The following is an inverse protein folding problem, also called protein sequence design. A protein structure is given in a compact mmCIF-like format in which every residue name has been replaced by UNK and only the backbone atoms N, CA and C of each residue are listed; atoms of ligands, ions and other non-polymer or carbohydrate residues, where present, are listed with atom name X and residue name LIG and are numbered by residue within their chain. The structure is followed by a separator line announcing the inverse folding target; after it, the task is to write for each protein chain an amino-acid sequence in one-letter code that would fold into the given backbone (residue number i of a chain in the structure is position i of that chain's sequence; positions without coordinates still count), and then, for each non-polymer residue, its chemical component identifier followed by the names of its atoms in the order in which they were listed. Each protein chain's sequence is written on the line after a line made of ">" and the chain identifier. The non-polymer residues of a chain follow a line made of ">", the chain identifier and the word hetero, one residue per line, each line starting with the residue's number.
data_IF_966130769621
#
_entry.id   IF_966130769621
#
_cell.length_a   1.000
_cell.length_b   1.000
_cell.length_c   1.000
_cell.angle_alpha   90.00
_cell.angle_beta   90.00
_cell.angle_gamma   90.00
#
_symmetry.space_group_name_H-M   'P 1'
#
loop_
_entity.id
_entity.type
_entity.pdbx_description
1 polymer ?
#
# COMPACT_ATOMS: atom_id res chain seq x y z
N UNK A 1 16.57 38.19 60.06
CA UNK A 1 16.82 36.85 59.72
C UNK A 1 16.18 36.83 58.38
N UNK A 2 17.24 36.61 57.52
CA UNK A 2 17.40 36.64 55.94
C UNK A 2 17.27 35.20 55.70
N UNK A 3 15.69 34.97 54.72
CA UNK A 3 15.95 33.14 54.38
C UNK A 3 16.13 33.63 52.77
N UNK A 4 17.32 32.81 52.47
CA UNK A 4 17.93 32.46 51.30
C UNK A 4 16.36 31.40 50.74
N UNK A 5 16.40 32.22 49.32
CA UNK A 5 15.91 31.18 48.11
C UNK A 5 17.17 30.58 47.27
N UNK A 6 17.01 29.06 47.53
CA UNK A 6 17.91 28.61 46.64
C UNK A 6 17.59 27.76 45.08
N UNK A 7 17.91 29.05 44.26
CA UNK A 7 17.69 28.57 42.84
C UNK A 7 18.12 27.33 42.37
N UNK A 8 17.68 26.20 42.40
CA UNK A 8 17.96 25.05 41.85
C UNK A 8 18.40 25.21 39.94
N UNK A 9 19.50 25.67 39.78
CA UNK A 9 20.52 25.56 38.50
C UNK A 9 20.46 24.24 37.80
N UNK A 10 19.76 23.87 37.07
CA UNK A 10 19.34 22.36 36.39
C UNK A 10 20.98 22.60 35.35
N UNK A 11 21.90 21.35 35.57
CA UNK A 11 22.96 21.43 34.29
C UNK A 11 22.53 20.48 33.61
N UNK A 12 22.49 21.18 32.28
CA UNK A 12 22.34 20.29 30.94
C UNK A 12 23.51 19.68 30.46
N UNK A 13 23.89 18.25 30.90
CA UNK A 13 24.72 17.62 30.56
C UNK A 13 24.71 17.24 28.96
N UNK A 14 25.61 17.63 28.29
CA UNK A 14 25.69 17.16 27.08
C UNK A 14 24.97 16.35 25.99
N UNK A 15 24.25 15.58 25.58
CA UNK A 15 23.83 14.01 25.04
C UNK A 15 25.34 13.96 23.70
N UNK A 16 26.01 12.64 24.46
CA UNK A 16 27.30 12.72 23.55
C UNK A 16 26.34 12.10 22.05
N UNK A 17 26.91 12.54 21.38
CA UNK A 17 26.02 12.52 19.63
C UNK A 17 26.81 10.85 19.33
N UNK A 18 25.80 9.83 19.26
CA UNK A 18 26.11 8.73 18.44
C UNK A 18 26.86 9.15 17.05
N UNK A 19 28.10 8.49 16.85
CA UNK A 19 28.54 8.66 15.50
C UNK A 19 27.68 7.85 14.26
N UNK A 20 27.14 9.22 13.31
CA UNK A 20 26.95 8.81 12.14
C UNK A 20 27.77 7.69 11.67
N UNK A 21 27.30 6.80 11.36
CA UNK A 21 28.15 5.79 10.58
C UNK A 21 27.51 5.76 9.21
N UNK A 22 28.53 6.55 8.58
CA UNK A 22 29.02 6.79 6.59
C UNK A 22 28.58 5.70 6.26
N UNK A 23 27.27 5.63 5.74
CA UNK A 23 26.77 4.31 4.73
C UNK A 23 27.97 5.20 3.53
N UNK A 24 29.14 4.11 2.68
CA UNK A 24 29.96 4.74 1.74
C UNK A 24 28.81 5.43 0.26
N UNK A 25 28.80 6.42 0.27
CA UNK A 25 27.99 6.78 -1.57
C UNK A 25 28.46 6.10 -2.32
N UNK A 26 28.13 5.51 -3.07
CA UNK A 26 28.10 4.61 -4.32
C UNK A 26 27.09 4.60 -4.79
N UNK A 27 26.33 6.28 -5.50
CA UNK A 27 25.54 6.07 -6.14
C UNK A 27 24.67 7.32 -6.46
N UNK A 28 25.55 9.15 -6.13
CA UNK A 28 24.95 9.89 -6.05
C UNK A 28 25.18 10.24 -7.20
N UNK A 29 25.27 10.35 -8.47
CA UNK A 29 25.84 10.54 -9.72
C UNK A 29 24.14 9.91 -10.65
N UNK A 30 23.07 11.06 -10.17
CA UNK A 30 21.39 10.38 -11.23
C UNK A 30 21.27 11.68 -11.56
N UNK A 31 21.17 12.16 -12.89
CA UNK A 31 20.88 13.11 -13.39
C UNK A 31 19.03 13.46 -13.50
N UNK A 32 18.70 14.43 -13.19
CA UNK A 32 17.08 14.55 -12.84
C UNK A 32 16.06 14.06 -14.31
N UNK A 33 16.78 13.45 -15.69
CA UNK A 33 16.42 12.88 -16.44
C UNK A 33 15.96 11.78 -15.81
N UNK A 34 16.91 11.26 -15.67
CA UNK A 34 16.52 9.57 -15.15
C UNK A 34 15.45 9.52 -13.97
N UNK A 35 15.53 10.94 -12.90
CA UNK A 35 14.71 10.50 -11.68
C UNK A 35 13.21 10.45 -12.77
N UNK A 36 13.24 12.23 -13.86
CA UNK A 36 12.00 11.87 -14.42
C UNK A 36 11.72 10.68 -15.06
N UNK A 37 12.45 9.66 -15.86
CA UNK A 37 12.05 8.63 -16.47
C UNK A 37 11.44 7.33 -15.57
N UNK A 38 11.99 7.31 -14.80
CA UNK A 38 11.66 6.08 -13.15
C UNK A 38 10.67 6.30 -12.79
N UNK A 39 10.21 7.50 -12.07
CA UNK A 39 8.69 7.99 -11.94
C UNK A 39 7.56 7.82 -13.03
N UNK A 40 7.75 8.26 -14.35
CA UNK A 40 7.00 8.22 -15.32
C UNK A 40 6.46 6.32 -15.41
N UNK A 41 7.85 5.17 -15.24
CA UNK A 41 7.72 4.14 -15.46
C UNK A 41 6.84 3.68 -13.97
N UNK A 42 7.23 3.90 -12.57
CA UNK A 42 6.64 3.86 -11.68
C UNK A 42 4.66 4.03 -11.68
N UNK A 43 4.57 5.35 -12.32
CA UNK A 43 3.22 5.61 -12.62
C UNK A 43 2.73 4.66 -13.76
N UNK A 44 3.06 4.38 -14.66
CA UNK A 44 2.48 3.82 -15.55
C UNK A 44 2.33 1.60 -15.12
N UNK A 45 3.58 1.67 -14.32
CA UNK A 45 3.21 0.58 -13.42
C UNK A 45 2.46 0.38 -12.39
N UNK A 46 2.44 1.39 -11.94
CA UNK A 46 0.70 1.71 -10.97
C UNK A 46 -0.91 1.41 -11.46
N UNK A 47 -0.43 1.86 -12.68
CA UNK A 47 -2.04 1.84 -13.62
C UNK A 47 -2.36 0.63 -13.94
N UNK A 48 -1.36 0.08 -14.36
CA UNK A 48 -1.26 -1.25 -15.08
C UNK A 48 -1.69 -2.56 -13.92
N UNK A 49 -0.91 -2.40 -13.31
CA UNK A 49 -1.19 -3.60 -11.44
C UNK A 49 -2.84 -3.03 -11.69
N UNK A 50 -3.47 -1.50 -11.26
CA UNK A 50 -4.63 -1.57 -10.74
C UNK A 50 -5.61 -2.10 -11.72
N UNK A 51 -5.41 -1.87 -12.84
CA UNK A 51 -6.37 -2.90 -14.20
C UNK A 51 -5.89 -3.89 -14.32
N UNK A 52 -5.07 -4.26 -14.12
CA UNK A 52 -5.21 -6.16 -14.14
C UNK A 52 -4.98 -6.95 -12.92
N UNK A 53 -4.89 -6.80 -11.86
CA UNK A 53 -4.33 -7.22 -10.43
C UNK A 53 -5.76 -6.55 -9.38
N UNK A 54 -6.51 -7.67 -8.95
CA UNK A 54 -7.37 -7.27 -7.99
C UNK A 54 -6.45 -6.96 -6.38
N UNK A 55 -6.76 -5.46 -6.34
CA UNK A 55 -6.16 -4.68 -5.36
C UNK A 55 -6.96 -4.33 -4.11
N UNK A 56 -6.85 -4.56 -3.13
CA UNK A 56 -6.98 -4.09 -1.79
C UNK A 56 -7.46 -2.54 -2.23
N UNK A 57 -9.18 -2.07 -1.89
CA UNK A 57 -9.71 -0.69 -1.88
C UNK A 57 -10.28 -0.47 -0.78
N UNK A 58 -9.20 -0.36 0.76
CA UNK A 58 -9.52 -0.44 2.13
C UNK A 58 -8.51 0.50 2.59
N UNK A 59 -9.21 2.17 2.42
CA UNK A 59 -7.98 3.25 3.38
C UNK A 59 -7.55 2.62 4.27
N UNK A 60 -8.78 2.32 5.13
CA UNK A 60 -7.74 2.08 6.55
C UNK A 60 -6.27 0.80 6.56
N UNK A 61 -6.26 -0.34 5.72
CA UNK A 61 -5.50 -1.29 5.93
C UNK A 61 -4.62 -0.35 5.06
N UNK A 62 -4.68 0.03 3.99
CA UNK A 62 -3.77 0.99 3.23
C UNK A 62 -2.83 1.62 3.73
N UNK A 63 -3.34 2.48 4.78
CA UNK A 63 -3.12 3.71 5.77
C UNK A 63 -2.10 2.57 6.78
N UNK A 64 -1.86 1.73 7.09
CA UNK A 64 -1.70 1.06 7.89
C UNK A 64 0.09 0.24 7.51
N UNK A 65 -0.18 -0.22 6.11
CA UNK A 65 1.11 -0.62 5.51
C UNK A 65 1.66 0.76 4.97
N UNK A 66 1.24 1.65 4.57
CA UNK A 66 2.15 2.93 4.05
C UNK A 66 2.64 3.21 5.44
N UNK A 67 2.22 3.78 6.74
CA UNK A 67 2.65 4.12 7.88
C UNK A 67 4.31 3.37 7.83
N UNK A 68 3.85 2.23 8.13
CA UNK A 68 5.11 1.09 8.08
C UNK A 68 6.17 1.64 6.92
N UNK A 69 5.73 1.33 6.05
CA UNK A 69 6.66 2.03 4.71
C UNK A 69 7.51 3.02 4.64
N UNK A 70 6.20 4.08 5.12
CA UNK A 70 6.78 5.68 4.92
C UNK A 70 7.75 6.14 6.46
N UNK A 71 7.76 4.96 7.52
CA UNK A 71 8.79 5.35 8.63
C UNK A 71 10.43 4.32 7.93
N UNK A 72 9.89 3.09 7.43
CA UNK A 72 11.41 2.75 6.78
C UNK A 72 11.79 3.60 5.91
N UNK A 73 11.15 4.42 4.99
CA UNK A 73 11.59 5.41 3.72
C UNK A 73 12.30 6.21 4.58
N UNK A 74 11.87 6.99 5.27
CA UNK A 74 12.13 7.64 6.19
C UNK A 74 13.94 7.92 6.55
N UNK A 75 14.34 6.97 6.72
CA UNK A 75 15.60 6.42 6.92
C UNK A 75 16.34 6.03 5.61
N UNK A 76 15.88 6.60 4.69
CA UNK A 76 16.74 6.56 2.97
C UNK A 76 16.96 7.65 2.62
N UNK A 77 17.58 7.97 1.38
CA UNK A 77 17.36 9.26 0.75
C UNK A 77 16.97 9.30 -0.24
N UNK A 78 16.01 8.12 -0.75
CA UNK A 78 15.08 8.07 -1.57
C UNK A 78 13.90 9.24 -1.73
N UNK A 79 13.52 10.10 -2.95
CA UNK A 79 12.87 11.06 -3.33
C UNK A 79 11.21 10.46 -3.00
N UNK A 80 10.32 11.12 -3.07
CA UNK A 80 8.80 10.84 -2.62
C UNK A 80 8.30 9.36 -3.83
N UNK A 81 8.09 8.27 -3.29
CA UNK A 81 7.56 7.33 -4.31
C UNK A 81 6.26 7.88 -4.88
N UNK A 82 6.05 6.69 -5.95
CA UNK A 82 5.01 6.49 -6.53
C UNK A 82 3.74 5.95 -5.14
N UNK A 83 3.94 5.25 -4.27
CA UNK A 83 2.95 4.67 -3.64
C UNK A 83 3.18 3.03 -2.98
N UNK A 84 2.62 2.74 -2.11
CA UNK A 84 1.98 1.47 -1.52
C UNK A 84 1.10 0.66 -2.56
N UNK A 85 0.94 -0.43 -3.20
CA UNK A 85 -0.48 -1.24 -2.90
C UNK A 85 -0.29 -2.91 -2.46
N UNK A 86 -1.18 -3.09 -1.96
CA UNK A 86 -1.74 -4.49 -1.53
C UNK A 86 -2.87 -4.81 -2.56
N UNK A 87 -2.44 -6.38 -2.95
CA UNK A 87 -2.66 -7.05 -3.62
C UNK A 87 -3.23 -8.48 -3.63
N UNK A 88 -4.49 -8.36 -3.71
CA UNK A 88 -5.53 -9.39 -2.96
C UNK A 88 -4.93 -10.74 -3.74
N UNK A 89 -3.69 -11.56 -3.29
CA UNK A 89 -3.07 -12.51 -3.93
C UNK A 89 -2.83 -13.48 -2.72
N UNK A 90 -3.08 -14.64 -2.62
CA UNK A 90 -3.08 -15.76 -1.86
C UNK A 90 -1.70 -16.42 -1.11
N UNK A 91 -1.08 -16.08 -2.66
CA UNK A 91 0.87 -16.52 -2.69
C UNK A 91 1.97 -14.83 -2.12
N UNK A 92 2.41 -16.04 -1.38
CA UNK A 92 3.72 -14.67 -0.86
C UNK A 92 4.51 -13.90 -2.25
N UNK A 93 4.22 -12.82 -2.15
CA UNK A 93 5.06 -11.75 -2.60
C UNK A 93 5.58 -10.45 -2.30
N UNK A 94 6.30 -9.83 -2.51
CA UNK A 94 6.58 -8.47 -2.95
C UNK A 94 7.55 -8.21 -4.16
N UNK A 95 7.25 -6.84 -4.75
CA UNK A 95 7.85 -6.22 -5.70
C UNK A 95 8.05 -4.69 -5.37
N UNK A 96 9.08 -4.26 -5.85
CA UNK A 96 9.53 -2.64 -6.00
C UNK A 96 9.66 -2.62 -7.59
N UNK A 97 9.32 -0.96 -8.12
CA UNK A 97 9.69 -0.61 -9.44
C UNK A 97 10.49 0.66 -9.11
N UNK A 98 11.52 1.15 -10.16
CA UNK A 98 12.14 2.68 -10.77
C UNK A 98 10.84 3.64 -10.16
N UNK A 99 11.36 4.60 -9.80
CA UNK A 99 9.94 5.64 -9.21
C UNK A 99 9.71 5.31 -8.17
N UNK A 100 9.81 4.21 -7.39
CA UNK A 100 9.39 4.00 -6.03
C UNK A 100 7.93 3.53 -5.96
N UNK A 101 7.26 2.67 -6.65
CA UNK A 101 5.87 1.86 -6.41
C UNK A 101 6.39 0.40 -5.84
N UNK A 102 5.58 0.50 -4.50
CA UNK A 102 5.86 -0.86 -3.89
C UNK A 102 4.58 -1.89 -4.02
N UNK A 103 4.21 -3.21 -3.80
CA UNK A 103 3.57 -4.02 -3.97
C UNK A 103 3.58 -5.11 -2.97
N UNK A 104 2.76 -4.97 -2.19
CA UNK A 104 2.88 -6.19 -1.28
C UNK A 104 1.22 -7.16 -1.63
N UNK A 105 1.51 -8.31 -1.45
CA UNK A 105 0.10 -9.89 -1.87
C UNK A 105 -0.03 -10.21 -0.45
N UNK A 106 -1.27 -10.46 -0.30
CA UNK A 106 -1.76 -10.69 0.94
C UNK A 106 -1.53 -11.49 1.86
N UNK A 107 -1.28 -12.72 0.68
CA UNK A 107 -0.54 -13.47 0.94
C UNK A 107 0.86 -13.83 2.07
N UNK A 108 1.79 -12.72 1.86
CA UNK A 108 3.23 -12.04 2.55
C UNK A 108 2.02 -11.70 3.62
N UNK A 109 1.14 -10.92 3.66
CA UNK A 109 0.57 -10.15 5.24
C UNK A 109 -0.22 -11.38 5.88
N UNK A 110 -0.44 -12.42 5.42
CA UNK A 110 -1.07 -13.39 6.32
C UNK A 110 -0.57 -15.15 6.76
N UNK A 111 1.06 -14.95 6.13
CA UNK A 111 2.00 -15.77 6.33
C UNK A 111 2.40 -15.53 7.75
N UNK A 112 3.07 -13.88 7.47
CA UNK A 112 3.82 -13.27 8.69
C UNK A 112 3.42 -13.24 10.41
N UNK A 113 4.31 -13.36 11.16
CA UNK A 113 4.18 -13.87 12.56
C UNK A 113 4.11 -12.29 13.34
N UNK A 114 4.63 -11.37 12.49
CA UNK A 114 4.30 -10.38 13.26
C UNK A 114 4.45 -9.38 12.28
N UNK A 115 4.79 -7.85 12.78
CA UNK A 115 4.95 -6.55 12.02
C UNK A 115 6.20 -6.79 11.68
N UNK A 116 6.95 -6.71 12.30
CA UNK A 116 8.79 -6.73 12.05
C UNK A 116 8.99 -7.43 10.99
N UNK A 117 8.29 -8.70 10.66
CA UNK A 117 8.36 -9.26 9.42
C UNK A 117 7.96 -9.05 8.31
N UNK A 118 6.72 -8.40 8.41
CA UNK A 118 6.83 -7.55 6.67
C UNK A 118 7.49 -6.25 6.50
N UNK A 119 7.43 -5.47 7.64
CA UNK A 119 8.45 -4.44 8.22
C UNK A 119 10.13 -4.74 7.12
N UNK A 120 10.43 -6.54 7.64
CA UNK A 120 11.63 -6.89 7.02
C UNK A 120 11.14 -6.81 5.00
N UNK A 121 10.49 -7.28 4.78
CA UNK A 121 10.56 -7.72 3.43
C UNK A 121 10.06 -6.46 2.48
N UNK A 122 9.49 -5.43 3.04
CA UNK A 122 9.36 -4.08 2.76
C UNK A 122 10.43 -3.51 2.80
N UNK A 123 11.55 -3.37 3.67
CA UNK A 123 12.81 -2.62 3.67
C UNK A 123 14.12 -3.26 2.66
N UNK A 124 13.50 -4.58 2.69
CA UNK A 124 14.43 -5.51 1.80
C UNK A 124 14.24 -4.70 0.10
N UNK A 125 12.74 -4.46 -0.18
CA UNK A 125 12.61 -3.75 -1.07
C UNK A 125 13.02 -2.24 -1.32
N UNK A 126 12.72 -1.55 -0.09
CA UNK A 126 13.50 -0.41 -0.89
C UNK A 126 14.45 0.15 -0.74
N UNK A 127 15.49 -0.98 -0.06
CA UNK A 127 16.98 -1.24 -0.27
C UNK A 127 17.18 -1.35 -1.88
N UNK A 128 16.22 -2.36 -2.85
CA UNK A 128 16.68 -2.72 -3.78
C UNK A 128 16.03 -1.40 -4.88
N UNK A 129 15.43 -0.59 -4.20
CA UNK A 129 15.22 0.75 -5.33
C UNK A 129 16.05 1.90 -4.52
N UNK A 130 16.60 1.97 -3.53
CA UNK A 130 17.32 3.02 -2.98
C UNK A 130 18.79 2.55 -3.59
N UNK A 131 19.24 1.51 -3.96
CA UNK A 131 20.53 0.89 -4.30
C UNK A 131 20.57 0.93 -5.75
N UNK A 132 19.18 1.39 -6.75
CA UNK A 132 18.95 1.17 -7.89
C UNK A 132 19.13 0.18 -8.44
N UNK A 133 19.32 -1.17 -8.05
CA UNK A 133 19.63 -2.36 -8.29
C UNK A 133 19.16 -3.16 -9.86
N UNK A 134 17.80 -2.73 -10.23
CA UNK A 134 16.96 -2.48 -11.33
C UNK A 134 17.74 -2.15 -12.63
N UNK A 135 17.64 -0.53 -12.11
CA UNK A 135 18.91 0.49 -13.29
C UNK A 135 20.64 -0.02 -13.68
N UNK A 136 20.75 -0.44 -12.27
CA UNK A 136 22.12 -0.92 -12.28
C UNK A 136 22.08 -2.17 -13.18
N UNK A 137 21.12 -3.09 -13.14
CA UNK A 137 21.14 -4.19 -13.87
C UNK A 137 20.68 -3.66 -15.16
N UNK A 138 19.68 -3.06 -16.11
CA UNK A 138 19.50 -2.65 -16.98
C UNK A 138 20.90 -2.06 -18.06
N UNK A 139 21.39 -1.04 -17.33
CA UNK A 139 22.40 -0.59 -17.57
C UNK A 139 23.63 -1.55 -18.13
N UNK A 140 23.87 -2.60 -17.36
CA UNK A 140 24.24 -3.69 -17.44
C UNK A 140 24.20 -4.68 -18.97
N UNK A 141 23.09 -4.78 -19.22
CA UNK A 141 22.25 -5.08 -20.29
C UNK A 141 22.27 -4.64 -21.61
N UNK A 142 22.78 -2.80 -21.71
CA UNK A 142 22.75 -2.44 -23.13
C UNK A 142 21.50 -2.30 -23.95
N UNK A 143 20.63 -1.44 -22.73
CA UNK A 143 19.74 -0.51 -23.33
C UNK A 143 18.04 -0.96 -23.75
N UNK A 144 17.58 -1.86 -23.51
CA UNK A 144 16.04 -2.50 -24.07
C UNK A 144 15.13 -2.48 -22.79
N UNK A 145 15.74 -2.45 -21.58
CA UNK A 145 14.79 -3.19 -20.63
C UNK A 145 14.27 -2.48 -19.88
N UNK A 146 14.30 -0.84 -19.51
CA UNK A 146 12.95 -0.39 -18.67
C UNK A 146 11.64 -0.01 -19.12
N UNK A 147 11.27 -0.20 -20.56
CA UNK A 147 10.41 -0.36 -20.87
C UNK A 147 9.77 -2.11 -21.18
N UNK A 148 10.55 -2.84 -20.69
CA UNK A 148 9.76 -4.13 -20.72
C UNK A 148 9.04 -4.65 -19.34
N UNK A 149 9.51 -3.94 -18.42
CA UNK A 149 9.14 -4.44 -17.03
C UNK A 149 7.72 -4.25 -16.53
N UNK A 150 6.95 -2.92 -17.22
CA UNK A 150 5.33 -3.31 -16.92
C UNK A 150 5.05 -4.48 -17.47
N UNK A 151 4.78 -4.72 -18.95
CA UNK A 151 4.60 -5.75 -19.61
C UNK A 151 4.50 -7.20 -19.21
N UNK A 152 5.99 -7.34 -18.25
CA UNK A 152 6.41 -8.51 -17.56
C UNK A 152 5.64 -9.20 -16.12
N UNK A 153 5.68 -7.44 -15.67
CA UNK A 153 5.55 -8.14 -13.86
C UNK A 153 4.03 -8.35 -14.26
N UNK A 154 2.84 -7.77 -15.19
CA UNK A 154 1.91 -7.85 -15.27
C UNK A 154 1.41 -9.70 -15.98
N UNK A 155 2.45 -9.82 -17.26
CA UNK A 155 2.22 -11.32 -17.74
C UNK A 155 2.85 -11.93 -16.93
N UNK A 156 3.58 -12.09 -16.21
CA UNK A 156 4.27 -13.29 -14.76
C UNK A 156 2.90 -13.47 -13.68
N UNK A 157 2.59 -12.76 -13.31
CA UNK A 157 1.19 -12.32 -12.30
C UNK A 157 0.19 -13.26 -12.97
N UNK A 158 0.02 -12.69 -14.34
CA UNK A 158 -1.43 -13.91 -14.93
C UNK A 158 -0.99 -14.88 -15.42
N UNK A 159 0.22 -15.06 -15.79
CA UNK A 159 0.97 -16.33 -16.43
C UNK A 159 1.05 -17.81 -15.25
N UNK A 160 1.57 -17.36 -13.84
CA UNK A 160 1.16 -17.90 -12.68
C UNK A 160 -0.27 -18.47 -12.45
N UNK A 161 -1.54 -17.59 -12.88
CA UNK A 161 -2.53 -18.56 -12.51
C UNK A 161 -2.88 -19.59 -13.72
N UNK A 162 -2.66 -19.31 -14.55
CA UNK A 162 -3.25 -20.71 -15.94
C UNK A 162 -2.39 -21.90 -16.00
N UNK A 163 -3.97 -22.57 -15.44
CA UNK A 163 -3.84 -24.26 -15.21
C UNK A 163 -3.91 -24.63 -16.51
N UNK A 164 -2.76 -24.69 -16.55
CA UNK A 164 -2.63 -26.55 -17.87
C UNK A 164 -2.95 -26.44 -19.15
N UNK A 165 -2.43 -25.88 -20.14
CA UNK A 165 -2.65 -25.92 -21.65
C UNK A 165 -1.48 -25.85 -21.96
N UNK A 166 -0.67 -27.25 -22.76
CA UNK A 166 1.05 -27.67 -22.88
C UNK A 166 1.86 -27.30 -24.27
N UNK A 167 0.72 -26.53 -25.21
CA UNK A 167 1.15 -26.31 -26.41
C UNK A 167 1.57 -24.53 -26.80
N UNK A 168 0.97 -24.13 -25.90
CA UNK A 168 1.13 -22.59 -25.36
C UNK A 168 2.73 -22.37 -24.76
N UNK A 169 2.37 -23.08 -23.96
CA UNK A 169 3.36 -22.96 -22.97
C UNK A 169 5.29 -23.41 -23.17
N UNK A 170 5.70 -23.89 -24.29
CA UNK A 170 6.73 -23.81 -24.50
C UNK A 170 7.37 -22.86 -25.33
N UNK A 171 6.95 -21.91 -26.02
CA UNK A 171 7.20 -20.54 -26.74
C UNK A 171 6.85 -19.77 -25.19
N UNK A 172 5.94 -19.57 -24.42
CA UNK A 172 6.45 -18.96 -23.64
C UNK A 172 7.34 -19.01 -22.56
N UNK A 173 7.20 -20.14 -22.26
CA UNK A 173 8.38 -20.91 -21.18
C UNK A 173 9.78 -20.46 -21.55
N UNK A 174 10.14 -20.55 -22.79
CA UNK A 174 11.53 -19.87 -23.06
C UNK A 174 11.43 -18.49 -23.76
N UNK A 175 10.86 -17.76 -23.71
CA UNK A 175 10.51 -16.30 -23.56
C UNK A 175 10.49 -15.72 -22.09
N UNK A 176 9.55 -16.44 -21.26
CA UNK A 176 9.10 -16.33 -19.76
C UNK A 176 10.75 -16.77 -18.61
N UNK A 177 11.50 -17.70 -19.54
CA UNK A 177 12.68 -17.68 -18.83
C UNK A 177 13.63 -16.67 -18.95
N UNK A 178 14.04 -16.16 -20.03
CA UNK A 178 14.70 -15.15 -20.42
C UNK A 178 14.22 -14.13 -20.22
N UNK A 179 12.99 -13.53 -19.51
CA UNK A 179 12.21 -12.27 -18.62
C UNK A 179 12.34 -12.70 -17.31
N UNK A 180 12.22 -13.83 -16.76
CA UNK A 180 12.76 -14.18 -15.13
C UNK A 180 14.10 -13.82 -15.07
N UNK A 181 15.23 -14.40 -15.93
CA UNK A 181 16.48 -14.22 -15.51
C UNK A 181 16.73 -12.44 -15.60
N UNK A 182 15.87 -12.05 -16.23
CA UNK A 182 15.99 -10.21 -16.79
C UNK A 182 15.57 -9.46 -15.39
N UNK A 183 14.85 -10.45 -14.42
CA UNK A 183 13.97 -9.54 -13.06
C UNK A 183 14.91 -10.16 -12.04
N UNK A 184 15.39 -11.13 -12.25
CA UNK A 184 16.04 -11.79 -11.03
C UNK A 184 17.36 -11.01 -10.94
N UNK A 185 17.89 -10.59 -9.51
CA UNK A 185 18.91 -10.18 -9.04
C UNK A 185 19.88 -11.09 -8.67
N UNK A 186 20.87 -10.65 -9.02
CA UNK A 186 22.14 -10.99 -8.38
C UNK A 186 22.36 -11.30 -7.30
N UNK A 187 23.05 -12.40 -6.63
CA UNK A 187 23.34 -12.96 -5.37
C UNK A 187 24.07 -11.96 -4.59
N UNK A 188 24.96 -10.62 -5.26
CA UNK A 188 25.25 -9.44 -4.86
C UNK A 188 24.31 -8.39 -4.17
N UNK A 189 23.66 -8.26 -5.56
CA UNK A 189 22.47 -7.37 -5.23
C UNK A 189 21.83 -7.72 -3.62
N UNK A 190 20.86 -9.01 -4.33
CA UNK A 190 20.82 -9.82 -2.57
C UNK A 190 21.12 -9.34 -1.27
N UNK A 191 22.45 -9.81 -1.23
CA UNK A 191 22.95 -9.74 0.07
C UNK A 191 23.04 -8.56 -0.04
N UNK A 192 23.69 -7.31 -0.47
CA UNK A 192 23.47 -5.71 -0.54
C UNK A 192 21.85 -4.91 0.07
N UNK A 193 20.98 -5.68 -0.61
CA UNK A 193 19.79 -5.47 -0.13
C UNK A 193 19.56 -6.09 1.27
N UNK A 194 19.52 -6.99 1.69
CA UNK A 194 19.87 -7.82 3.27
C UNK A 194 20.15 -6.96 4.13
N UNK A 195 21.67 -6.67 3.56
CA UNK A 195 22.10 -5.39 4.43
C UNK A 195 22.15 -4.26 4.80
N UNK A 196 21.35 -3.23 3.91
CA UNK A 196 21.07 -2.62 3.59
C UNK A 196 19.55 -2.06 4.19
N UNK A 197 18.78 -3.39 3.83
CA UNK A 197 17.55 -3.32 4.23
C UNK A 197 17.62 -3.63 5.64
N UNK A 198 18.22 -4.00 6.58
CA UNK A 198 18.01 -4.35 8.12
C UNK A 198 18.86 -2.88 8.37
N UNK A 199 19.62 -2.33 8.27
CA UNK A 199 19.78 -0.87 8.63
C UNK A 199 19.08 -0.19 8.63
N UNK A 200 18.14 0.11 7.14
CA UNK A 200 16.82 0.76 7.12
C UNK A 200 15.79 0.26 8.54
N UNK A 201 15.34 -1.22 8.63
CA UNK A 201 14.35 -1.43 9.09
C UNK A 201 14.72 -1.23 10.94
N UNK A 202 16.11 -1.39 11.53
CA UNK A 202 16.60 -1.04 12.83
C UNK A 202 16.53 0.39 12.86
N UNK A 203 16.73 1.23 12.13
CA UNK A 203 17.15 2.53 12.02
C UNK A 203 15.59 3.42 12.25
N UNK A 204 14.77 2.53 11.72
CA UNK A 204 12.82 2.85 11.56
C UNK A 204 12.39 2.55 12.79
N UNK A 205 13.31 1.69 13.98
CA UNK A 205 12.60 1.07 15.28
C UNK A 205 12.33 -0.47 14.63
N UNK A 206 12.18 -1.06 13.85
CA UNK A 206 11.88 -2.22 13.39
C UNK A 206 12.77 -3.48 14.11
N UNK A 207 12.77 -4.70 14.29
CA UNK A 207 13.72 -5.69 14.86
C UNK A 207 13.60 -6.64 13.61
N UNK A 208 15.45 -6.74 13.64
CA UNK A 208 16.01 -6.94 12.13
C UNK A 208 16.28 -8.40 12.14
N UNK A 209 16.38 -9.24 13.62
CA UNK A 209 15.82 -10.31 13.04
C UNK A 209 14.88 -10.92 12.70
N UNK A 210 13.62 -10.49 12.63
CA UNK A 210 12.39 -10.15 11.90
C UNK A 210 12.14 -10.59 10.22
N UNK A 211 13.46 -9.77 9.88
CA UNK A 211 13.78 -9.91 8.60
C UNK A 211 14.19 -11.58 7.89
N UNK A 212 15.34 -12.43 8.89
CA UNK A 212 15.73 -13.63 8.90
C UNK A 212 14.75 -14.42 8.80
N UNK A 213 13.90 -14.23 10.28
CA UNK A 213 13.01 -14.98 10.89
C UNK A 213 11.83 -15.13 9.72
N UNK A 214 11.24 -13.83 8.44
CA UNK A 214 10.20 -14.32 7.39
C UNK A 214 11.16 -14.84 6.48
N UNK A 215 12.37 -15.24 5.97
CA UNK A 215 13.11 -16.00 5.38
C UNK A 215 12.72 -16.99 5.64
N UNK A 216 13.42 -17.88 7.13
CA UNK A 216 12.51 -19.14 7.59
C UNK A 216 11.17 -19.32 7.27
N UNK A 217 10.12 -18.38 7.46
CA UNK A 217 8.73 -18.47 7.36
C UNK A 217 8.26 -18.77 5.75
N UNK A 218 9.35 -18.05 4.98
CA UNK A 218 8.76 -18.42 3.35
C UNK A 218 9.19 -19.41 3.14
N UNK A 219 10.82 -19.84 3.28
CA UNK A 219 11.32 -21.70 3.21
C UNK A 219 10.26 -22.57 3.62
N UNK A 220 9.58 -22.51 4.72
CA UNK A 220 8.57 -23.31 5.13
C UNK A 220 7.74 -23.91 4.80
N UNK A 221 6.85 -22.84 3.99
CA UNK A 221 5.62 -22.25 3.13
C UNK A 221 5.48 -22.41 2.25
N UNK A 222 7.16 -22.27 1.39
CA UNK A 222 7.37 -22.49 -0.07
C UNK A 222 7.48 -24.40 0.04
N UNK A 223 8.55 -24.91 0.96
CA UNK A 223 8.51 -26.28 1.24
C UNK A 223 7.25 -27.20 1.28
N UNK A 224 6.04 -26.55 1.44
CA UNK A 224 5.26 -27.38 1.74
C UNK A 224 3.87 -27.41 0.02
N UNK A 225 4.55 -26.73 -0.59
CA UNK A 225 3.89 -26.50 -1.83
C UNK A 225 4.64 -27.35 -3.14
N UNK A 226 4.27 -27.42 -4.08
CA UNK A 226 5.13 -27.96 -5.09
C UNK A 226 5.24 -27.18 -6.39
N UNK A 227 5.24 -25.84 -6.58
CA UNK A 227 5.05 -25.03 -6.76
C UNK A 227 6.21 -23.39 -6.27
N UNK A 228 7.55 -23.16 -6.76
CA UNK A 228 8.46 -22.15 -6.29
C UNK A 228 7.18 -20.44 -6.35
N UNK A 229 7.09 -19.63 -5.25
CA UNK A 229 6.39 -18.41 -4.94
C UNK A 229 6.88 -17.94 -6.07
N UNK A 230 6.54 -16.55 -6.39
CA UNK A 230 6.86 -15.44 -7.96
C UNK A 230 8.01 -15.08 -6.56
N UNK A 231 8.31 -14.86 -5.80
CA UNK A 231 9.26 -14.03 -5.12
C UNK A 231 10.80 -14.91 -5.18
N UNK A 232 10.57 -15.99 -5.40
CA UNK A 232 11.57 -16.96 -5.42
C UNK A 232 12.37 -16.58 -6.96
N UNK A 233 11.75 -16.65 -7.58
CA UNK A 233 11.90 -16.32 -9.47
C UNK A 233 12.71 -14.83 -9.31
N UNK A 234 12.37 -14.10 -8.68
CA UNK A 234 12.96 -12.60 -8.32
C UNK A 234 13.85 -12.63 -7.02
N UNK A 235 13.91 -13.09 -6.41
CA UNK A 235 14.94 -13.40 -5.34
C UNK A 235 15.48 -14.59 -4.90
N UNK A 236 15.79 -15.02 -5.32
CA UNK A 236 16.45 -16.14 -4.96
C UNK A 236 17.15 -16.81 -3.25
N UNK A 237 16.23 -17.53 -2.27
CA UNK A 237 16.65 -17.57 -0.85
C UNK A 237 17.42 -18.59 -0.93
N UNK A 238 18.98 -18.25 -0.64
CA UNK A 238 19.51 -19.70 -0.23
C UNK A 238 19.81 -20.05 1.13
N UNK A 239 20.28 -21.21 1.33
CA UNK A 239 20.70 -21.28 2.99
C UNK A 239 21.95 -20.35 3.44
N UNK A 240 22.79 -19.77 2.46
CA UNK A 240 23.83 -19.12 3.28
C UNK A 240 23.15 -17.83 3.21
N UNK A 241 22.66 -17.23 2.66
CA UNK A 241 21.54 -16.29 2.73
C UNK A 241 20.65 -15.87 3.64
N UNK A 242 20.11 -16.92 3.90
CA UNK A 242 19.29 -17.10 5.50
C UNK A 242 20.44 -16.91 6.59
N UNK A 243 21.47 -17.91 6.61
CA UNK A 243 22.32 -17.75 7.58
C UNK A 243 23.33 -16.41 7.57
N UNK A 244 23.26 -15.43 6.78
CA UNK A 244 24.29 -14.67 6.94
C UNK A 244 23.27 -13.38 7.30
N UNK A 245 22.34 -13.32 6.90
CA UNK A 245 21.29 -12.47 7.89
C UNK A 245 20.57 -12.29 8.94
N UNK A 246 21.09 -14.11 9.39
CA UNK A 246 20.49 -13.92 10.80
C UNK A 246 22.05 -13.71 11.73
N UNK A 247 22.99 -13.28 10.93
CA UNK A 247 24.69 -13.28 11.59
C UNK A 247 24.49 -11.58 11.61
N UNK A 248 23.98 -11.04 10.38
CA UNK A 248 24.17 -9.62 10.48
C UNK A 248 23.25 -9.05 11.27
N UNK A 249 22.08 -9.75 11.64
CA UNK A 249 21.15 -9.09 12.52
C UNK A 249 21.42 -9.53 14.18
N UNK A 250 22.20 -10.23 14.13
CA UNK A 250 23.44 -10.53 15.82
C UNK A 250 24.18 -9.31 16.10
N UNK A 251 24.60 -8.87 14.93
CA UNK A 251 25.29 -7.31 15.03
C UNK A 251 24.76 -6.51 15.49
N UNK A 252 23.11 -5.64 15.16
CA UNK A 252 22.70 -5.01 15.44
C UNK A 252 22.73 -4.61 16.81
N UNK A 253 21.97 -3.82 17.49
CA UNK A 253 21.67 -3.60 18.49
C UNK A 253 20.12 -4.68 19.13
N UNK A 254 19.54 -5.21 20.12
CA UNK A 254 18.54 -6.03 19.88
C UNK A 254 17.10 -4.84 20.71
N UNK A 255 16.37 -5.28 19.43
CA UNK A 255 14.99 -4.49 19.51
C UNK A 255 14.02 -5.88 19.82
N UNK A 256 13.05 -5.21 21.24
CA UNK A 256 12.11 -5.93 21.78
C UNK A 256 11.20 -6.62 20.46
N UNK A 257 11.13 -7.93 20.00
CA UNK A 257 9.91 -7.97 19.01
C UNK A 257 8.63 -8.01 19.71
N UNK A 258 7.71 -7.60 19.35
CA UNK A 258 6.12 -7.61 19.53
C UNK A 258 5.53 -9.24 19.04
N UNK A 259 5.94 -10.12 19.05
CA UNK A 259 5.43 -11.01 18.78
C UNK A 259 3.67 -11.64 19.10
N UNK A 260 3.54 -10.62 20.52
CA UNK A 260 2.01 -10.93 20.73
C UNK A 260 1.46 -9.80 20.53
N UNK A 261 1.35 -9.12 20.01
CA UNK A 261 0.46 -7.66 19.21
C UNK A 261 -0.92 -8.07 18.73
N UNK A 262 -1.95 -7.59 19.46
CA UNK A 262 -3.34 -7.30 19.33
C UNK A 262 -3.11 -6.42 17.76
N UNK A 263 -2.58 -5.40 17.82
CA UNK A 263 -3.07 -4.90 16.31
C UNK A 263 -2.65 -5.08 15.05
N UNK A 264 -1.38 -6.23 15.40
CA UNK A 264 -0.65 -7.20 14.24
C UNK A 264 -1.78 -8.15 14.21
N UNK A 265 -2.05 -8.80 15.37
CA UNK A 265 -3.48 -10.05 14.93
C UNK A 265 -4.71 -9.39 14.22
N UNK A 266 -5.10 -8.19 14.78
CA UNK A 266 -6.17 -7.68 13.98
C UNK A 266 -6.08 -7.12 12.76
N UNK A 267 -4.48 -6.59 12.29
CA UNK A 267 -4.53 -6.18 10.97
C UNK A 267 -4.47 -7.53 9.97
N UNK A 268 -3.85 -8.75 10.10
CA UNK A 268 -3.83 -9.87 9.87
C UNK A 268 -5.30 -10.46 9.27
N UNK A 269 -5.57 -10.84 10.64
CA UNK A 269 -7.51 -11.28 10.00
C UNK A 269 -8.45 -10.39 9.60
N UNK A 270 -7.78 -8.60 9.76
CA UNK A 270 -9.04 -8.32 8.89
C UNK A 270 -7.86 -8.28 7.40
N UNK A 271 -6.75 -8.24 7.36
CA UNK A 271 -6.31 -8.64 6.16
C UNK A 271 -6.99 -9.84 5.14
N UNK A 272 -7.32 -11.39 5.68
CA UNK A 272 -8.04 -12.11 5.34
C UNK A 272 -9.23 -11.91 4.97
N UNK A 273 -10.19 -11.27 6.00
CA UNK A 273 -11.59 -10.91 5.31
C UNK A 273 -11.34 -10.10 3.71
N UNK A 274 -11.01 -8.88 4.17
CA UNK A 274 -10.73 -7.97 2.79
C UNK A 274 -10.52 -8.33 1.43
N UNK A 275 -9.15 -9.37 1.73
CA UNK A 275 -8.98 -10.23 0.59
C UNK A 275 -9.42 -11.47 -0.18
N UNK A 276 -10.99 -12.37 0.98
CA UNK A 276 -11.61 -12.77 0.85
C UNK A 276 -11.42 -14.54 0.74
N UNK A 277 -10.37 -14.34 1.78
CA UNK A 277 -9.35 -15.64 1.90
C UNK A 277 -9.59 -15.90 3.43
N UNK A 278 -9.95 -15.48 4.29
CA UNK A 278 -10.99 -16.31 5.58
C UNK A 278 -12.44 -17.07 5.55
N UNK A 279 -12.26 -18.18 6.17
CA UNK A 279 -13.14 -18.67 6.11
C UNK A 279 -13.98 -18.67 7.50
N UNK A 280 -15.33 -18.18 7.68
CA UNK A 280 -15.84 -18.57 8.52
C UNK A 280 -16.01 -19.59 9.74
N UNK A 281 -15.64 -20.47 9.74
CA UNK A 281 -14.96 -21.72 10.42
C UNK A 281 -13.74 -21.47 11.27
N UNK A 282 -12.88 -21.15 10.43
CA UNK A 282 -11.66 -20.08 10.76
C UNK A 282 -11.94 -19.58 11.42
N UNK A 283 -12.26 -18.24 11.29
CA UNK A 283 -12.77 -17.17 12.02
C UNK A 283 -13.22 -17.64 13.52
N UNK A 284 -14.43 -18.45 13.14
CA UNK A 284 -15.20 -18.66 14.41
C UNK A 284 -14.76 -19.89 15.95
N UNK A 285 -13.69 -20.20 14.98
CA UNK A 285 -12.65 -21.25 15.98
C UNK A 285 -11.63 -20.18 17.03
N UNK A 286 -11.24 -19.49 16.29
CA UNK A 286 -10.32 -18.74 17.47
C UNK A 286 -10.91 -17.79 18.17
N UNK A 287 -12.54 -17.02 17.43
CA UNK A 287 -13.27 -16.08 18.22
C UNK A 287 -13.82 -17.09 19.62
N UNK A 288 -14.13 -18.08 19.34
CA UNK A 288 -14.68 -18.82 20.09
C UNK A 288 -13.44 -19.34 21.22
N UNK A 289 -12.19 -19.12 21.57
CA UNK A 289 -11.23 -19.27 22.18
C UNK A 289 -11.31 -17.67 22.96
N UNK A 290 -12.23 -16.67 22.41
CA UNK A 290 -12.16 -15.09 23.10
C UNK A 290 -11.55 -14.32 22.55
N UNK A 291 -10.62 -14.66 21.60
CA UNK A 291 -9.57 -13.93 20.77
C UNK A 291 -10.94 -13.04 19.94
N UNK A 292 -9.91 -11.55 20.37
CA UNK A 292 -10.70 -10.57 19.74
C UNK A 292 -10.65 -9.91 18.67
N UNK A 293 -9.14 -10.29 18.14
CA UNK A 293 -8.83 -10.16 16.59
C UNK A 293 -10.03 -10.69 16.11
N UNK A 294 -10.22 -12.45 15.99
CA UNK A 294 -10.84 -12.85 15.60
C UNK A 294 -12.05 -12.78 15.36
N UNK A 295 -13.21 -11.69 16.37
CA UNK A 295 -14.60 -11.29 16.81
C UNK A 295 -14.48 -10.31 16.33
N UNK A 296 -13.56 -9.12 15.89
CA UNK A 296 -13.57 -7.59 14.95
C UNK A 296 -13.52 -8.89 13.65
N UNK A 297 -12.75 -9.49 12.90
CA UNK A 297 -13.08 -10.31 12.01
C UNK A 297 -14.03 -10.58 11.50
N UNK A 298 -14.79 -11.55 12.46
CA UNK A 298 -16.12 -12.25 12.08
C UNK A 298 -16.91 -11.14 11.62
N UNK A 299 -16.86 -9.92 12.78
CA UNK A 299 -17.94 -9.00 12.46
C UNK A 299 -17.79 -7.89 10.92
N UNK A 300 -16.49 -8.10 10.56
CA UNK A 300 -16.34 -7.53 9.26
C UNK A 300 -16.93 -9.04 8.46
N UNK A 301 -16.36 -9.63 8.46
CA UNK A 301 -16.65 -11.16 7.65
C UNK A 301 -18.19 -11.42 7.18
N UNK A 302 -19.33 -11.28 8.68
CA UNK A 302 -20.69 -11.16 8.46
C UNK A 302 -21.19 -9.85 7.34
N UNK A 303 -20.52 -8.73 7.82
CA UNK A 303 -21.15 -7.33 7.13
C UNK A 303 -20.35 -7.52 5.54
N UNK A 304 -19.66 -8.16 5.08
CA UNK A 304 -19.09 -7.87 3.56
C UNK A 304 -20.75 -9.08 2.82
N UNK A 305 -20.80 -10.11 3.83
CA UNK A 305 -22.20 -11.20 3.50
C UNK A 305 -23.15 -10.53 3.66
N UNK A 306 -23.27 -8.95 4.12
CA UNK A 306 -25.20 -8.78 4.37
C UNK A 306 -24.88 -8.69 5.51
N UNK A 307 -25.19 -9.74 6.36
CA UNK A 307 -25.50 -10.33 7.37
C UNK A 307 -25.37 -9.05 8.68
N UNK A 308 -25.81 -7.81 8.77
CA UNK A 308 -25.52 -6.73 9.75
C UNK A 308 -26.15 -7.68 11.12
N UNK A 309 -26.43 -8.56 11.12
CA UNK A 309 -27.19 -9.18 12.49
C UNK A 309 -25.95 -9.72 13.51
N UNK A 310 -25.07 -10.68 12.80
CA UNK A 310 -24.34 -11.10 13.16
C UNK A 310 -23.04 -10.52 13.24
N UNK A 311 -22.92 -9.28 12.02
CA UNK A 311 -21.88 -8.00 12.21
C UNK A 311 -22.20 -7.49 14.03
N UNK A 312 -23.01 -6.84 14.02
CA UNK A 312 -23.13 -6.50 15.07
C UNK A 312 -23.14 -7.31 16.39
N UNK A 313 -23.64 -8.09 16.48
CA UNK A 313 -23.42 -9.28 17.65
C UNK A 313 -22.00 -9.38 17.65
N UNK A 314 -20.97 -9.92 16.47
CA UNK A 314 -19.46 -10.24 17.01
C UNK A 314 -19.15 -8.28 17.34
N UNK A 315 -19.21 -7.44 16.65
CA UNK A 315 -18.98 -6.20 16.92
C UNK A 315 -18.95 -5.57 18.57
N UNK A 316 -20.21 -5.99 19.19
CA UNK A 316 -20.39 -5.80 20.68
C UNK A 316 -19.97 -5.74 21.51
N UNK A 317 -19.25 -7.33 21.48
CA UNK A 317 -18.31 -8.51 22.33
C UNK A 317 -17.09 -7.45 21.89
N UNK A 318 -16.50 -6.86 21.03
CA UNK A 318 -15.18 -6.11 20.94
C UNK A 318 -15.52 -5.40 21.63
N UNK A 319 -16.02 -3.77 21.25
CA UNK A 319 -16.58 -2.56 21.57
C UNK A 319 -15.57 -1.72 22.70
N UNK A 320 -15.92 -2.81 23.74
CA UNK A 320 -15.52 -2.28 24.96
C UNK A 320 -14.04 -2.13 25.32
N UNK A 321 -13.64 -3.28 24.61
CA UNK A 321 -11.96 -3.78 24.66
C UNK A 321 -11.58 -2.64 23.68
N UNK A 322 -11.94 -3.03 22.61
CA UNK A 322 -11.09 -1.78 21.53
C UNK A 322 -12.06 -0.62 21.19
N UNK A 323 -12.54 0.22 22.16
CA UNK A 323 -12.87 1.38 22.57
C UNK A 323 -11.98 2.41 21.54
N UNK A 324 -10.92 2.40 21.36
CA UNK A 324 -10.53 3.51 20.42
C UNK A 324 -9.59 3.10 19.07
N UNK A 325 -10.00 1.90 18.87
CA UNK A 325 -9.70 1.35 17.69
C UNK A 325 -10.54 1.67 16.15
N UNK A 326 -9.76 2.61 15.38
CA UNK A 326 -10.18 3.22 14.00
C UNK A 326 -11.27 1.95 13.86
N UNK A 327 -11.06 0.84 12.99
CA UNK A 327 -11.87 -0.20 12.87
C UNK A 327 -13.49 0.20 13.30
N UNK A 328 -13.45 -0.47 14.74
CA UNK A 328 -14.68 -0.29 15.47
C UNK A 328 -15.98 0.60 14.85
N UNK A 329 -15.79 2.22 15.00
CA UNK A 329 -16.37 3.07 14.50
C UNK A 329 -16.88 2.79 12.86
N UNK A 330 -15.74 2.45 12.52
CA UNK A 330 -15.45 2.31 10.59
C UNK A 330 -16.99 0.95 10.20
N UNK A 331 -16.56 0.00 11.04
CA UNK A 331 -17.56 -1.17 11.17
C UNK A 331 -18.83 -0.94 11.16
N UNK A 332 -18.91 -0.13 12.35
CA UNK A 332 -20.55 0.35 13.31
C UNK A 332 -21.10 1.31 12.51
N UNK A 333 -20.77 1.78 11.48
CA UNK A 333 -21.15 2.87 10.52
C UNK A 333 -21.48 1.88 9.07
N UNK A 334 -20.53 1.35 8.17
CA UNK A 334 -20.91 0.27 7.00
C UNK A 334 -22.29 -0.59 7.99
N UNK A 335 -21.91 -1.34 8.64
CA UNK A 335 -23.72 -1.74 9.00
C UNK A 335 -25.08 -0.83 9.17
N UNK A 336 -24.76 -0.03 9.56
CA UNK A 336 -26.10 1.27 9.58
C UNK A 336 -25.85 1.59 8.15
N UNK A 337 -24.94 1.74 7.54
CA UNK A 337 -25.68 2.18 5.93
C UNK A 337 -25.61 1.45 5.18
N UNK A 338 -25.11 -0.44 5.39
CA UNK A 338 -26.12 -1.06 4.96
C UNK A 338 -27.66 -1.39 4.92
N UNK A 339 -27.35 -1.25 6.42
CA UNK A 339 -29.13 -1.04 6.73
C UNK A 339 -29.81 0.55 6.37
N UNK A 340 -29.23 1.00 5.71
CA UNK A 340 -29.95 2.34 5.27
C UNK A 340 -29.87 3.13 6.60
N UNK A 341 -29.73 3.20 7.38
CA UNK A 341 -29.93 3.76 8.61
C UNK A 341 -28.77 4.90 8.84
N UNK A 342 -28.72 6.12 8.07
CA UNK A 342 -27.75 7.18 7.92
C UNK A 342 -27.80 7.93 8.94
N UNK A 343 -28.56 8.70 9.29
CA UNK A 343 -28.17 9.43 10.87
C UNK A 343 -27.66 8.40 12.12
N UNK A 344 -27.94 7.35 12.47
CA UNK A 344 -27.26 6.54 13.22
C UNK A 344 -25.76 6.38 12.94
N UNK A 345 -25.35 6.13 11.30
CA UNK A 345 -24.39 6.19 10.78
C UNK A 345 -23.56 7.37 10.84
N UNK A 346 -24.21 8.56 10.32
CA UNK A 346 -23.26 9.61 10.72
C UNK A 346 -23.10 10.11 12.42
N UNK A 347 -24.21 9.69 13.18
CA UNK A 347 -23.64 9.15 14.64
C UNK A 347 -22.54 8.68 15.14
N UNK A 348 -22.25 7.72 14.60
CA UNK A 348 -21.37 6.48 14.65
C UNK A 348 -19.87 7.28 14.52
N UNK A 349 -19.73 8.13 13.33
CA UNK A 349 -17.96 7.92 13.05
C UNK A 349 -18.15 9.68 13.04
N UNK A 350 -19.07 10.71 12.96
CA UNK A 350 -18.39 12.07 13.24
C UNK A 350 -18.20 12.90 14.14
N UNK A 351 -18.28 12.46 15.44
CA UNK A 351 -16.97 12.51 16.50
C UNK A 351 -16.00 12.42 16.36
N UNK A 352 -15.57 11.26 15.98
CA UNK A 352 -14.46 10.50 16.01
C UNK A 352 -13.68 10.44 14.94
N UNK A 353 -14.11 11.10 13.62
CA UNK A 353 -13.64 11.51 12.75
C UNK A 353 -13.06 13.32 12.96
N UNK A 354 -13.91 13.74 13.38
CA UNK A 354 -13.52 15.43 14.15
C UNK A 354 -11.87 14.62 15.26
N UNK A 355 -12.36 13.97 16.34
CA UNK A 355 -11.15 14.14 16.99
C UNK A 355 -9.60 13.86 15.98
N UNK A 356 -9.87 12.98 14.87
CA UNK A 356 -8.58 12.41 14.20
C UNK A 356 -8.57 12.46 12.79
N UNK A 357 -8.83 14.09 12.74
CA UNK A 357 -9.26 14.58 11.30
C UNK A 357 -8.01 13.84 10.47
N UNK A 358 -6.83 13.98 10.83
CA UNK A 358 -6.07 13.14 9.56
C UNK A 358 -6.19 11.92 9.26
N UNK A 359 -6.81 11.23 10.11
CA UNK A 359 -7.38 9.65 9.59
C UNK A 359 -8.52 9.49 8.24
N UNK A 360 -7.51 8.76 6.87
CA UNK A 360 -8.36 8.86 6.21
C UNK A 360 -9.71 8.13 5.72
N UNK A 361 -9.29 6.60 6.33
CA UNK A 361 -9.96 6.01 6.21
C UNK A 361 -11.60 6.64 6.96
N UNK A 362 -11.78 7.18 8.13
CA UNK A 362 -12.36 8.18 9.36
C UNK A 362 -13.27 9.01 7.83
N UNK A 363 -12.44 9.98 7.31
CA UNK A 363 -12.77 10.64 6.63
C UNK A 363 -13.63 10.41 5.54
N UNK A 364 -13.26 9.66 4.41
CA UNK A 364 -13.76 8.95 3.82
C UNK A 364 -15.17 8.31 4.00
N UNK A 365 -15.28 7.45 5.24
CA UNK A 365 -16.38 6.78 5.41
C UNK A 365 -17.06 7.88 5.77
N UNK A 366 -16.68 8.53 6.49
CA UNK A 366 -17.68 9.52 6.96
C UNK A 366 -18.37 10.91 5.56
N UNK A 367 -17.57 11.07 4.50
CA UNK A 367 -17.84 11.48 3.52
C UNK A 367 -18.65 10.62 2.26
N UNK A 368 -18.50 9.34 2.25
CA UNK A 368 -19.45 8.63 2.48
C UNK A 368 -20.96 8.51 3.07
N UNK A 369 -20.66 8.74 4.16
CA UNK A 369 -22.23 9.09 4.84
C UNK A 369 -22.80 9.97 4.56
N UNK A 370 -22.44 11.23 4.36
CA UNK A 370 -22.78 12.89 4.15
C UNK A 370 -23.21 12.56 2.72
N UNK A 371 -22.74 11.90 1.48
CA UNK A 371 -23.02 11.83 -0.03
C UNK A 371 -24.40 10.88 0.32
N UNK A 372 -24.51 10.10 0.89
CA UNK A 372 -26.13 9.60 1.53
C UNK A 372 -27.09 9.82 2.10
N UNK A 373 -26.73 11.33 2.77
CA UNK A 373 -27.40 11.80 3.20
C UNK A 373 -27.64 13.15 2.58
N UNK A 374 -27.04 13.47 1.57
CA UNK A 374 -26.99 14.39 0.44
C UNK A 374 -26.51 15.72 0.49
N UNK A 375 -25.77 15.40 1.30
CA UNK A 375 -24.94 16.56 2.10
C UNK A 375 -23.47 16.79 1.35
N UNK A 376 -22.96 16.99 0.04
CA UNK A 376 -22.64 17.25 -1.02
C UNK A 376 -21.36 17.86 -0.75
N UNK A 377 -21.69 19.16 -0.36
CA UNK A 377 -20.17 20.12 0.18
C UNK A 377 -19.73 19.76 0.89
N UNK A 378 -20.40 19.14 2.31
CA UNK A 378 -19.38 18.68 3.36
C UNK A 378 -18.10 17.79 2.93
N UNK A 379 -19.27 16.57 2.51
CA UNK A 379 -18.36 15.50 1.60
C UNK A 379 -17.23 15.96 1.23
N UNK A 380 -17.55 17.09 -0.11
CA UNK A 380 -16.23 17.16 -0.98
C UNK A 380 -15.19 17.92 -0.11
N UNK A 381 -15.63 18.99 0.49
CA UNK A 381 -14.77 19.70 1.51
C UNK A 381 -13.82 18.39 2.38
N UNK A 382 -14.26 17.30 2.44
CA UNK A 382 -13.64 16.26 3.47
C UNK A 382 -12.83 15.73 2.94
N UNK A 383 -12.92 15.02 1.64
CA UNK A 383 -12.10 14.51 0.70
C UNK A 383 -10.98 14.99 0.18
N UNK A 384 -11.37 16.64 -0.67
CA UNK A 384 -10.11 17.55 -1.27
C UNK A 384 -9.00 17.29 -0.73
N UNK A 385 -9.00 17.81 0.79
CA UNK A 385 -8.04 17.87 1.29
C UNK A 385 -6.58 16.54 1.33
N UNK A 386 -7.32 15.22 1.45
CA UNK A 386 -6.35 13.86 0.86
C UNK A 386 -6.21 13.86 -0.34
N UNK A 387 -7.15 14.24 -1.59
CA UNK A 387 -6.83 14.46 -2.71
C UNK A 387 -5.42 15.60 -3.22
N UNK A 388 -5.19 16.45 -2.53
CA UNK A 388 -4.54 17.62 -2.47
C UNK A 388 -3.17 17.23 -2.26
N UNK A 389 -3.11 15.99 -1.27
CA UNK A 389 -1.69 15.69 -0.95
C UNK A 389 -1.56 14.35 -1.88
N UNK A 390 -2.20 13.68 -2.12
CA UNK A 390 -1.91 12.35 -3.08
C UNK A 390 -3.15 12.55 -4.23
N UNK A 391 -3.03 13.04 -5.41
CA UNK A 391 -3.51 13.17 -6.40
C UNK A 391 -3.47 11.39 -7.16
N UNK A 392 -2.79 10.58 -6.88
CA UNK A 392 -3.05 8.97 -6.83
C UNK A 392 -4.31 8.59 -6.17
N UNK A 393 -4.44 8.90 -5.05
CA UNK A 393 -5.79 8.11 -4.58
C UNK A 393 -7.07 7.97 -5.54
N UNK A 394 -7.35 6.76 -5.44
CA UNK A 394 -8.40 6.56 -6.51
C UNK A 394 -9.85 6.72 -6.01
N UNK A 395 -10.40 6.38 -4.42
CA UNK A 395 -11.29 6.27 -3.80
C UNK A 395 -12.16 7.69 -3.89
N UNK A 396 -10.41 8.38 -3.21
CA UNK A 396 -10.70 9.84 -3.16
C UNK A 396 -11.36 10.29 -4.36
N UNK A 397 -11.00 9.98 -5.49
CA UNK A 397 -11.25 10.85 -6.72
C UNK A 397 -13.23 10.41 -7.11
N UNK A 398 -13.48 9.14 -6.40
CA UNK A 398 -14.61 8.18 -6.70
C UNK A 398 -15.79 9.02 -5.74
N UNK A 399 -15.06 9.32 -4.62
CA UNK A 399 -16.02 9.99 -3.24
C UNK A 399 -16.48 11.58 -4.12
N UNK A 400 -15.07 12.15 -4.71
CA UNK A 400 -15.50 13.41 -4.81
C UNK A 400 -16.87 13.23 -6.35
N UNK A 401 -16.51 12.39 -7.18
CA UNK A 401 -16.97 11.98 -8.41
C UNK A 401 -18.76 12.29 -7.90
N UNK A 402 -18.82 11.23 -6.96
CA UNK A 402 -20.42 11.01 -5.97
C UNK A 402 -20.83 12.43 -5.82
N UNK A 403 -20.37 12.97 -4.79
CA UNK A 403 -20.49 13.83 -3.92
C UNK A 403 -20.99 15.23 -5.17
N UNK A 404 -20.28 15.11 -6.26
CA UNK A 404 -20.53 16.24 -7.01
C UNK A 404 -21.86 15.48 -8.01
N UNK A 405 -21.94 15.01 -8.31
CA UNK A 405 -23.37 14.45 -9.14
C UNK A 405 -24.15 14.66 -8.04
N UNK A 406 -24.20 15.00 -6.81
CA UNK A 406 -25.59 15.21 -6.01
C UNK A 406 -25.50 16.86 -5.90
N UNK A 407 -24.30 17.68 -6.06
CA UNK A 407 -24.43 19.16 -6.15
C UNK A 407 -25.29 19.29 -7.57
N UNK A 408 -26.57 19.39 -7.77
CA UNK A 408 -27.35 19.72 -8.86
C UNK A 408 -27.14 21.44 -9.25
N UNK A 409 -26.64 22.09 -8.23
CA UNK A 409 -26.84 23.74 -8.10
C UNK A 409 -25.33 24.53 -8.44
N UNK A 410 -24.48 23.55 -8.83
CA UNK A 410 -23.20 24.14 -9.38
C UNK A 410 -23.29 23.83 -10.97
N UNK A 411 -23.12 25.01 -11.50
CA UNK A 411 -23.28 25.34 -13.22
C UNK A 411 -21.78 24.57 -13.54
N UNK A 412 -21.20 23.85 -12.91
CA UNK A 412 -19.72 23.23 -13.25
C UNK A 412 -19.97 21.63 -13.19
N UNK A 413 -21.19 21.57 -12.38
CA UNK A 413 -21.35 19.84 -11.98
C UNK A 413 -20.98 18.81 -12.55
N UNK A 414 -21.14 18.59 -14.53
CA UNK A 414 -20.99 18.03 -15.46
C UNK A 414 -20.07 18.12 -15.52
N UNK A 415 -18.53 19.55 -15.84
CA UNK A 415 -17.35 19.42 -16.38
C UNK A 415 -16.46 18.71 -14.92
N UNK A 416 -17.16 19.17 -13.69
CA UNK A 416 -15.92 18.43 -12.61
C UNK A 416 -16.53 16.49 -12.63
N UNK A 417 -17.93 16.45 -12.73
CA UNK A 417 -18.12 15.05 -12.70
C UNK A 417 -17.16 14.31 -13.24
N UNK A 418 -17.25 14.96 -14.95
CA UNK A 418 -16.37 13.94 -15.88
C UNK A 418 -14.66 14.09 -15.06
N UNK A 419 -14.08 15.15 -14.89
CA UNK A 419 -12.89 15.79 -14.67
C UNK A 419 -12.70 14.56 -13.63
N UNK A 420 -13.66 14.40 -12.05
CA UNK A 420 -13.21 13.10 -11.22
C UNK A 420 -13.41 11.79 -11.74
N UNK A 421 -14.40 11.68 -12.32
CA UNK A 421 -14.52 10.57 -13.23
C UNK A 421 -13.19 9.86 -14.01
N UNK A 422 -12.73 10.79 -15.01
CA UNK A 422 -11.36 10.63 -16.22
C UNK A 422 -9.89 10.66 -14.62
N UNK A 423 -10.15 11.46 -13.68
CA UNK A 423 -8.82 10.86 -12.84
C UNK A 423 -8.84 9.72 -11.87
N UNK A 424 -10.15 9.17 -11.90
CA UNK A 424 -10.38 7.89 -11.29
C UNK A 424 -10.01 6.52 -12.37
N UNK A 425 -10.47 7.15 -13.58
CA UNK A 425 -10.47 5.91 -14.85
C UNK A 425 -9.15 6.37 -14.71
N UNK A 426 -8.21 7.18 -15.03
CA UNK A 426 -6.81 7.14 -15.40
C UNK A 426 -5.84 5.89 -14.75
N UNK A 427 -5.90 6.55 -12.93
CA UNK A 427 -5.76 5.93 -12.11
C UNK A 427 -5.65 4.51 -11.56
N UNK A 428 -6.75 4.21 -12.09
CA UNK A 428 -7.15 2.61 -12.14
C UNK A 428 -6.67 1.94 -12.87
N UNK A 429 -6.12 2.82 -14.33
CA UNK A 429 -5.69 2.12 -15.38
C UNK A 429 -6.27 2.18 -16.79
N UNK A 430 -7.53 2.49 -16.72
CA UNK A 430 -8.99 2.83 -17.49
C UNK A 430 -8.42 4.47 -18.61
N UNK A 431 -6.70 4.40 -18.91
CA UNK A 431 -6.58 5.39 -19.50
C UNK A 431 -7.63 6.11 -20.92
N UNK A 432 -7.51 4.93 -21.85
CA UNK A 432 -8.35 5.39 -23.15
C UNK A 432 -10.11 5.94 -22.54
N UNK A 433 -10.65 5.55 -21.23
CA UNK A 433 -11.85 5.93 -20.80
C UNK A 433 -11.44 7.43 -20.41
N UNK A 434 -10.90 7.42 -19.28
CA UNK A 434 -10.25 8.55 -18.92
C UNK A 434 -9.95 9.73 -19.32
N UNK A 435 -9.31 9.38 -20.91
CA UNK A 435 -9.58 10.78 -22.13
C UNK A 435 -10.32 11.07 -22.34
N UNK A 436 -11.47 9.60 -22.93
CA UNK A 436 -12.88 10.08 -23.63
C UNK A 436 -13.60 11.13 -22.66
N UNK A 437 -13.38 10.83 -21.39
CA UNK A 437 -14.07 11.59 -20.12
C UNK A 437 -13.48 12.83 -20.15
N UNK A 438 -12.67 13.40 -20.53
CA UNK A 438 -11.88 14.34 -20.14
C UNK A 438 -12.14 15.34 -21.74
N UNK A 439 -12.36 14.47 -22.44
CA UNK A 439 -12.91 15.28 -24.06
C UNK A 439 -14.35 15.57 -23.87
N UNK A 440 -14.71 15.00 -23.29
CA UNK A 440 -16.47 15.10 -22.88
C UNK A 440 -16.15 16.65 -21.72
N UNK A 441 -15.40 16.23 -20.83
CA UNK A 441 -15.45 17.92 -19.90
C UNK A 441 -14.55 19.36 -20.81
N UNK A 442 -14.00 18.61 -21.59
CA UNK A 442 -13.31 20.00 -22.76
C UNK A 442 -14.67 20.73 -22.72
N UNK A 443 -15.39 19.68 -24.07
CA UNK A 443 -16.17 20.16 -25.00
C UNK A 443 -17.30 20.97 -23.68
N UNK A 444 -17.82 20.90 -22.58
CA UNK A 444 -18.48 21.34 -21.59
C UNK A 444 -17.82 22.71 -21.35
N UNK A 445 -16.62 23.01 -21.18
CA UNK A 445 -15.77 23.86 -20.44
C UNK A 445 -15.72 25.28 -21.40
N UNK A 446 -16.07 25.16 -22.45
CA UNK A 446 -15.87 26.38 -23.76
C UNK A 446 -16.00 27.18 -23.33
N UNK A 447 -17.00 27.70 -22.33
CA UNK A 447 -17.63 28.71 -21.80
C UNK A 447 -16.70 29.08 -20.56
N UNK A 448 -15.69 28.48 -20.17
CA UNK A 448 -14.84 29.01 -19.06
C UNK A 448 -13.35 28.90 -19.47
N UNK A 449 -12.54 30.04 -19.91
CA UNK A 449 -11.29 29.85 -20.30
C UNK A 449 -10.02 29.16 -18.52
N UNK A 450 -10.49 29.88 -17.67
CA UNK A 450 -9.79 28.74 -16.41
C UNK A 450 -9.90 27.08 -16.49
N UNK A 451 -11.17 27.05 -16.55
CA UNK A 451 -11.22 25.20 -16.54
C UNK A 451 -11.26 24.81 -17.71
N UNK A 452 -11.08 25.14 -18.88
CA UNK A 452 -10.59 24.99 -20.53
C UNK A 452 -8.89 24.77 -20.08
N UNK A 453 -8.60 25.26 -19.91
CA UNK A 453 -6.94 25.44 -20.15
C UNK A 453 -6.64 24.08 -18.93
N UNK A 454 -7.02 24.20 -17.34
CA UNK A 454 -6.92 23.13 -16.93
C UNK A 454 -6.86 21.51 -17.42
N UNK A 455 -8.39 21.77 -18.56
CA UNK A 455 -8.71 20.26 -18.57
C UNK A 455 -7.58 20.20 -20.17
N UNK A 456 -7.50 21.14 -20.80
CA UNK A 456 -6.62 20.72 -21.85
C UNK A 456 -4.98 20.59 -21.81
N UNK A 457 -4.23 20.94 -20.32
CA UNK A 457 -3.32 20.80 -19.74
C UNK A 457 -3.29 19.00 -19.32
N UNK A 458 -4.10 19.07 -18.59
CA UNK A 458 -4.56 17.77 -18.21
C UNK A 458 -4.53 16.49 -19.15
N UNK A 459 -5.50 16.75 -20.08
CA UNK A 459 -5.69 15.71 -21.35
C UNK A 459 -4.60 15.89 -22.07
N UNK A 460 -3.59 16.85 -22.06
CA UNK A 460 -2.54 16.56 -23.52
C UNK A 460 -1.73 15.65 -22.47
N UNK A 461 -1.25 15.70 -20.57
CA UNK A 461 -0.75 14.54 -20.11
C UNK A 461 -1.15 13.58 -20.21
N UNK A 462 -2.58 13.03 -20.15
CA UNK A 462 -2.84 11.88 -20.19
C UNK A 462 -2.78 11.03 -21.63
N UNK A 463 -2.80 11.96 -22.13
CA UNK A 463 -2.84 11.24 -24.03
C UNK A 463 -1.24 11.27 -24.43
N UNK A 464 -0.09 12.27 -23.92
CA UNK A 464 1.21 11.87 -23.97
C UNK A 464 1.19 10.33 -23.25
N UNK A 465 0.93 10.19 -21.60
CA UNK A 465 1.21 9.12 -21.02
C UNK A 465 0.90 7.70 -21.65
N UNK A 466 -0.05 7.81 -21.92
CA UNK A 466 -0.69 6.47 -23.13
C UNK A 466 -0.24 6.61 -24.06
N UNK A 467 0.85 7.45 -24.73
CA UNK A 467 1.55 7.20 -26.30
C UNK A 467 2.89 6.24 -25.33
N UNK A 468 3.19 6.60 -24.52
CA UNK A 468 4.30 5.77 -23.90
C UNK A 468 4.11 3.99 -23.71
N UNK A 469 4.53 3.51 -24.96
CA UNK A 469 4.58 2.03 -24.75
C UNK A 469 5.37 1.73 -24.16
N UNK A 470 5.33 0.88 -22.86
CA UNK A 470 5.83 0.20 -22.10
C UNK A 470 5.94 -1.24 -22.91
#
# INVERSE_FOLDING_TARGET
>A
MATTQLSHTQIFLPTQAIGQTEVPEIGSGVGLLDQQKEKLIGEKVYREVHRQMPTVQDAWLEDQFLQVFSGILSQTQLGQPIGLVVIKDPQINAFAVPGGLFALNTGLITSAKNLDEIAGVMAHEIAHVAQRHYSRSQEAFKGQGLLALAGILVGAAIASKADGDVGSAVMLGTQAALMDKQLSYSRNQEREADRIGMQFMYSAGYNPQSMADYFETMHRETSRVSFLPDFWLTHPLTTERMSEARLRANQLPKVKSKIYDLDFEILKLYTLVISNQATETQLQAFANQKNTAAQLALSKFYLERGDYTQAQANLDLVKAKLKYHVLVPLIQTDIYLGQNKFDQAYSSINFIQKTMPENRALSYKLAEVLIRQGQAAQAQTLVQRFIHKNQRDIEGWQLLQQATNLDKSSPLQAINVLCYRAEAEYWSGYEENAIKSMLHAQRLAKGNLAMSAKIDSRLKQMQDDRRMKI
#
